data_IF_349167465590
#
_entry.id   IF_349167465590
#
_cell.length_a   1.000
_cell.length_b   1.000
_cell.length_c   1.000
_cell.angle_alpha   90.00
_cell.angle_beta   90.00
_cell.angle_gamma   90.00
#
_symmetry.space_group_name_H-M   'P 1'
#
loop_
_entity.id
_entity.type
_entity.pdbx_description
1 polymer ?
#
# COMPACT_ATOMS: atom_id res chain seq x y z
N UNK A 1 -40.59 -20.64 6.84
CA UNK A 1 -39.31 -19.35 6.65
C UNK A 1 -37.81 -20.24 6.18
N UNK A 2 -38.44 -18.82 4.90
CA UNK A 2 -36.82 -18.90 4.17
C UNK A 2 -35.77 -19.53 4.70
N UNK A 3 -34.97 -19.92 4.31
CA UNK A 3 -33.33 -20.33 4.62
C UNK A 3 -32.29 -19.21 4.40
N UNK A 4 -31.88 -18.90 5.81
CA UNK A 4 -31.48 -17.64 5.54
C UNK A 4 -30.11 -17.83 5.10
N UNK A 5 -29.78 -16.19 4.06
CA UNK A 5 -28.68 -16.84 3.68
C UNK A 5 -27.08 -16.84 4.29
N UNK A 6 -25.98 -17.18 4.32
CA UNK A 6 -24.86 -17.57 4.69
C UNK A 6 -24.35 -17.22 4.25
N UNK A 7 -23.43 -15.77 5.22
CA UNK A 7 -22.03 -14.99 4.33
C UNK A 7 -20.80 -15.42 5.39
N UNK A 8 -20.06 -16.36 4.67
CA UNK A 8 -18.92 -16.53 5.54
C UNK A 8 -17.39 -15.33 5.61
N UNK A 9 -16.70 -15.63 6.70
CA UNK A 9 -15.61 -14.56 6.48
C UNK A 9 -14.54 -15.55 6.90
N UNK A 10 -13.59 -15.54 5.60
CA UNK A 10 -12.35 -16.82 6.00
C UNK A 10 -11.75 -15.89 6.60
N UNK A 11 -10.83 -16.62 7.78
CA UNK A 11 -9.33 -15.90 7.95
C UNK A 11 -8.70 -15.96 7.24
N UNK A 12 -7.25 -14.89 7.48
CA UNK A 12 -6.05 -14.89 6.92
C UNK A 12 -4.82 -15.69 7.43
N UNK A 13 -4.43 -16.09 6.07
CA UNK A 13 -3.61 -17.07 6.47
C UNK A 13 -2.03 -17.24 5.51
N UNK A 14 -2.14 -15.91 4.34
CA UNK A 14 -0.96 -15.57 3.72
C UNK A 14 0.71 -15.60 4.53
N UNK A 15 0.46 -14.81 5.54
CA UNK A 15 1.35 -14.58 6.25
C UNK A 15 0.98 -13.93 7.36
N UNK A 16 1.98 -14.28 8.84
CA UNK A 16 1.75 -13.34 10.02
C UNK A 16 1.22 -11.79 10.33
N UNK A 17 1.39 -11.31 9.22
CA UNK A 17 1.23 -9.92 9.48
C UNK A 17 -0.14 -9.37 8.96
N UNK A 18 -0.70 -10.68 8.04
CA UNK A 18 -2.12 -10.45 8.05
C UNK A 18 -3.11 -10.17 8.69
N UNK A 19 -3.13 -9.40 9.22
CA UNK A 19 -4.23 -9.17 10.54
C UNK A 19 -5.85 -8.76 10.33
N UNK A 20 -5.89 -8.09 9.35
CA UNK A 20 -7.11 -7.20 8.63
C UNK A 20 -8.28 -8.65 8.52
N UNK A 21 -9.41 -7.83 8.41
CA UNK A 21 -10.72 -8.38 8.51
C UNK A 21 -11.64 -7.74 7.27
N UNK A 22 -12.30 -8.53 6.49
CA UNK A 22 -13.34 -7.34 5.96
C UNK A 22 -14.69 -6.94 6.28
N UNK A 23 -15.31 -7.67 7.21
CA UNK A 23 -16.01 -6.98 8.39
C UNK A 23 -16.08 -6.37 9.42
N UNK A 24 -16.19 -5.48 10.37
CA UNK A 24 -15.52 -5.51 11.61
C UNK A 24 -17.08 -6.14 12.59
N UNK A 25 -16.61 -6.35 14.22
CA UNK A 25 -17.79 -7.01 14.34
C UNK A 25 -19.18 -6.26 14.38
N UNK A 26 -18.84 -4.47 14.92
CA UNK A 26 -20.00 -3.58 14.63
C UNK A 26 -21.00 -3.69 13.49
N UNK A 27 -20.17 -3.68 12.44
CA UNK A 27 -20.82 -3.90 11.21
C UNK A 27 -21.08 -5.09 10.44
N UNK A 28 -20.99 -5.90 11.33
CA UNK A 28 -21.48 -7.33 11.09
C UNK A 28 -22.94 -7.52 11.75
N UNK A 29 -22.76 -7.33 13.22
CA UNK A 29 -24.15 -6.45 14.00
C UNK A 29 -25.29 -5.83 13.22
N UNK A 30 -25.21 -4.70 12.77
CA UNK A 30 -25.65 -4.04 11.56
C UNK A 30 -26.39 -4.77 10.27
N UNK A 31 -25.35 -5.79 9.60
CA UNK A 31 -25.91 -6.50 8.63
C UNK A 31 -26.97 -7.65 9.07
N UNK A 32 -26.44 -7.85 10.07
CA UNK A 32 -27.26 -9.10 11.10
C UNK A 32 -29.03 -8.50 11.52
N UNK A 33 -28.93 -7.32 11.61
CA UNK A 33 -30.23 -6.33 12.02
C UNK A 33 -31.23 -6.43 10.93
N UNK A 34 -30.20 -5.92 9.48
CA UNK A 34 -30.94 -5.31 8.79
C UNK A 34 -31.12 -6.46 7.23
N UNK A 35 -31.08 -7.31 7.42
CA UNK A 35 -30.59 -8.59 6.23
C UNK A 35 -31.21 -10.17 7.07
N UNK A 36 -32.18 -11.04 6.16
CA UNK A 36 -32.12 -12.15 6.56
C UNK A 36 -30.74 -13.09 6.54
N UNK A 37 -29.77 -12.37 7.39
CA UNK A 37 -28.74 -13.22 7.16
C UNK A 37 -28.25 -14.11 8.03
N UNK A 38 -27.44 -15.00 8.48
CA UNK A 38 -26.83 -15.57 9.11
C UNK A 38 -24.66 -15.22 8.55
N UNK A 39 -24.15 -15.18 9.83
CA UNK A 39 -22.75 -14.57 9.24
C UNK A 39 -21.81 -15.04 10.46
N UNK A 40 -20.94 -16.26 9.17
CA UNK A 40 -19.93 -16.72 9.98
C UNK A 40 -18.42 -16.94 9.81
N UNK A 41 -17.63 -16.54 10.76
CA UNK A 41 -16.05 -16.72 10.45
C UNK A 41 -15.72 -17.25 11.18
N UNK A 42 -13.92 -17.80 10.62
CA UNK A 42 -13.09 -18.61 10.76
C UNK A 42 -12.72 -18.17 11.90
N UNK A 43 -11.96 -18.84 13.13
CA UNK A 43 -11.52 -18.59 14.10
C UNK A 43 -9.90 -18.32 13.62
N UNK A 44 -9.49 -17.44 14.73
CA UNK A 44 -8.18 -16.61 13.73
C UNK A 44 -7.31 -16.28 15.68
N UNK A 45 -5.56 -16.70 15.41
CA UNK A 45 -5.10 -16.33 16.77
C UNK A 45 -4.54 -14.97 16.20
N UNK A 46 -4.48 -14.71 15.24
CA UNK A 46 -3.81 -13.20 14.30
C UNK A 46 -4.62 -12.06 13.98
N UNK A 47 -5.78 -12.41 14.31
CA UNK A 47 -6.50 -11.36 13.57
C UNK A 47 -6.73 -10.03 14.59
N UNK A 48 -6.49 -8.67 14.63
CA UNK A 48 -7.28 -7.50 15.25
C UNK A 48 -8.26 -7.72 15.63
N UNK A 49 -9.34 -8.20 15.70
CA UNK A 49 -10.75 -7.93 16.25
C UNK A 49 -10.69 -9.71 16.74
N UNK A 50 -11.06 -10.03 18.08
CA UNK A 50 -11.07 -11.29 18.20
C UNK A 50 -11.92 -12.49 17.99
N UNK A 51 -12.10 -13.52 18.11
CA UNK A 51 -13.02 -14.60 17.97
C UNK A 51 -14.54 -14.11 19.37
N UNK A 52 -14.05 -13.55 20.18
CA UNK A 52 -14.58 -13.26 21.30
C UNK A 52 -15.50 -11.70 20.89
N UNK A 53 -14.91 -10.75 20.15
CA UNK A 53 -15.38 -9.48 19.61
C UNK A 53 -16.94 -9.55 18.57
N UNK A 54 -16.79 -10.82 17.95
CA UNK A 54 -17.14 -11.33 16.87
C UNK A 54 -18.76 -12.07 17.51
N UNK A 55 -18.55 -13.13 18.13
CA UNK A 55 -19.67 -13.45 19.23
C UNK A 55 -20.31 -12.91 20.05
N UNK A 56 -19.98 -11.38 20.28
CA UNK A 56 -21.08 -10.74 21.01
C UNK A 56 -21.81 -9.84 20.12
N UNK A 57 -21.36 -9.59 18.74
CA UNK A 57 -22.04 -9.01 17.98
C UNK A 57 -23.47 -10.35 17.44
N UNK A 58 -23.67 -11.49 17.40
CA UNK A 58 -23.84 -12.56 16.90
C UNK A 58 -23.57 -12.55 15.96
N UNK A 59 -22.26 -13.39 15.89
CA UNK A 59 -21.83 -13.55 14.45
C UNK A 59 -21.03 -14.99 15.00
N UNK A 60 -21.27 -16.19 14.40
CA UNK A 60 -20.74 -17.53 14.72
C UNK A 60 -19.36 -17.92 14.05
N UNK A 61 -18.67 -18.18 15.48
CA UNK A 61 -17.41 -18.86 15.20
C UNK A 61 -17.51 -20.04 14.82
N UNK A 62 -16.73 -20.31 13.21
CA UNK A 62 -16.76 -21.75 12.86
C UNK A 62 -15.26 -22.00 11.78
N UNK A 63 -14.49 -23.19 12.21
CA UNK A 63 -14.02 -23.81 10.88
C UNK A 63 -14.62 -23.96 9.60
N UNK A 64 -16.17 -24.43 10.08
CA UNK A 64 -16.46 -24.54 8.82
C UNK A 64 -17.54 -23.88 8.29
N UNK A 65 -17.17 -23.10 6.74
CA UNK A 65 -17.79 -22.17 6.03
C UNK A 65 -18.68 -22.99 5.13
N UNK A 66 -18.71 -24.34 4.86
CA UNK A 66 -19.18 -25.05 3.67
C UNK A 66 -20.88 -24.56 3.62
N UNK A 67 -21.00 -24.55 4.90
CA UNK A 67 -23.19 -23.80 4.55
C UNK A 67 -23.14 -22.44 3.73
N UNK A 68 -21.43 -21.43 4.11
CA UNK A 68 -22.19 -20.27 3.60
C UNK A 68 -21.80 -20.75 1.80
N UNK A 69 -22.43 -19.69 1.03
CA UNK A 69 -22.88 -19.39 -0.15
C UNK A 69 -22.15 -18.68 -0.76
N UNK A 70 -21.64 -17.65 -0.09
CA UNK A 70 -20.49 -16.43 -0.02
C UNK A 70 -19.63 -16.32 1.07
N UNK A 71 -18.44 -16.07 0.51
CA UNK A 71 -17.31 -15.87 1.34
C UNK A 71 -16.43 -14.58 1.17
N UNK A 72 -16.41 -14.10 1.91
CA UNK A 72 -15.44 -12.93 2.11
C UNK A 72 -13.97 -13.17 2.48
N UNK A 73 -12.68 -12.87 2.07
CA UNK A 73 -11.72 -13.06 2.24
C UNK A 73 -10.41 -11.41 2.04
N UNK A 74 -9.49 -11.15 2.64
CA UNK A 74 -8.67 -9.66 2.49
C UNK A 74 -8.05 -9.95 1.35
N UNK A 75 -7.28 -11.03 1.25
CA UNK A 75 -5.91 -11.80 0.55
C UNK A 75 -6.46 -12.97 -0.17
N UNK A 76 -5.60 -13.47 -1.27
CA UNK A 76 -5.42 -14.32 -2.01
C UNK A 76 -5.55 -15.53 -1.24
N UNK A 77 -6.42 -16.74 -1.49
CA UNK A 77 -7.10 -17.60 -0.75
C UNK A 77 -6.57 -19.07 -1.31
N UNK A 78 -5.97 -20.29 -0.63
CA UNK A 78 -5.58 -21.37 -1.03
C UNK A 78 -6.55 -21.97 -2.24
N UNK A 79 -5.94 -22.83 -2.97
CA UNK A 79 -6.62 -23.11 -3.52
C UNK A 79 -7.84 -24.73 -2.93
N UNK A 80 -7.30 -24.83 -2.00
CA UNK A 80 -7.66 -26.32 -1.52
C UNK A 80 -9.26 -25.68 -1.07
N UNK A 81 -9.46 -24.41 -0.51
CA UNK A 81 -10.06 -23.76 -0.14
C UNK A 81 -11.64 -23.96 -0.65
N UNK A 82 -11.18 -23.77 -2.21
CA UNK A 82 -12.47 -23.43 -3.03
C UNK A 82 -13.52 -24.76 -2.53
N UNK A 83 -14.74 -24.43 -2.53
CA UNK A 83 -16.09 -25.14 -3.00
C UNK A 83 -16.82 -25.13 -4.12
N UNK A 84 -17.50 -26.15 -4.94
CA UNK A 84 -17.96 -25.79 -6.31
C UNK A 84 -19.43 -24.99 -6.15
N UNK A 85 -19.54 -24.16 -6.72
CA UNK A 85 -20.48 -23.06 -7.06
C UNK A 85 -20.64 -21.88 -5.97
N UNK A 86 -19.66 -21.70 -5.31
CA UNK A 86 -19.53 -20.22 -4.18
C UNK A 86 -19.34 -18.98 -4.86
N UNK A 87 -19.42 -18.09 -3.87
CA UNK A 87 -19.40 -16.78 -4.24
C UNK A 87 -17.85 -16.17 -3.49
N UNK A 88 -16.92 -15.88 -4.26
CA UNK A 88 -15.60 -15.74 -3.13
C UNK A 88 -15.32 -13.88 -3.64
N UNK A 89 -15.14 -13.15 -2.53
CA UNK A 89 -14.84 -12.14 -2.79
C UNK A 89 -13.67 -11.25 -1.91
N UNK A 90 -12.67 -11.18 -2.82
CA UNK A 90 -11.36 -10.93 -2.15
C UNK A 90 -10.42 -9.78 -3.10
N UNK A 91 -9.09 -9.59 -2.66
CA UNK A 91 -7.93 -8.92 -3.43
C UNK A 91 -7.53 -10.23 -4.21
N UNK A 92 -8.16 -10.94 -5.23
CA UNK A 92 -7.42 -11.52 -6.08
C UNK A 92 -6.02 -11.51 -6.63
N UNK A 93 -5.43 -10.55 -6.96
CA UNK A 93 -4.57 -9.91 -8.05
C UNK A 93 -4.05 -10.72 -9.15
N UNK A 94 -4.95 -10.91 -9.72
CA UNK A 94 -5.26 -12.19 -11.24
C UNK A 94 -5.16 -11.20 -12.25
N UNK A 95 -6.01 -10.20 -12.52
CA UNK A 95 -6.44 -9.45 -13.78
C UNK A 95 -5.50 -8.99 -14.87
N UNK A 96 -3.90 -8.89 -14.21
CA UNK A 96 -2.80 -8.60 -14.80
C UNK A 96 -2.06 -9.85 -15.12
N UNK A 97 -2.64 -11.04 -14.86
CA UNK A 97 -2.13 -12.79 -15.42
C UNK A 97 -0.87 -12.95 -14.70
N UNK A 98 -1.09 -12.57 -13.53
CA UNK A 98 0.11 -12.63 -12.39
C UNK A 98 0.76 -14.13 -12.33
N UNK A 99 1.56 -14.73 -13.12
CA UNK A 99 1.59 -16.30 -12.92
C UNK A 99 1.29 -16.77 -11.74
N UNK A 100 2.09 -16.46 -10.46
CA UNK A 100 1.56 -17.11 -9.19
C UNK A 100 0.08 -17.21 -8.69
N UNK A 101 -0.50 -16.10 -9.34
CA UNK A 101 -1.94 -16.13 -8.82
C UNK A 101 -2.83 -17.06 -9.92
N UNK A 102 -1.99 -17.67 -11.20
CA UNK A 102 -3.10 -18.27 -12.48
C UNK A 102 -3.39 -19.95 -12.06
N UNK A 103 -2.99 -20.50 -11.01
CA UNK A 103 -3.28 -21.99 -10.22
C UNK A 103 -4.71 -21.63 -9.49
N UNK A 104 -4.45 -20.55 -8.63
CA UNK A 104 -6.08 -20.39 -7.80
C UNK A 104 -6.96 -19.59 -8.84
N UNK A 105 -7.07 -19.22 -10.13
CA UNK A 105 -7.70 -18.54 -11.14
C UNK A 105 -8.32 -19.70 -11.24
N UNK A 106 -7.54 -20.85 -11.66
CA UNK A 106 -8.35 -22.32 -12.55
C UNK A 106 -8.70 -22.95 -11.98
N UNK A 107 -8.02 -23.25 -10.52
CA UNK A 107 -9.28 -23.77 -9.37
C UNK A 107 -10.94 -22.86 -9.09
N UNK A 108 -10.60 -21.95 -9.32
CA UNK A 108 -12.02 -20.95 -8.85
C UNK A 108 -12.91 -21.77 -10.76
N UNK A 109 -12.28 -21.30 -11.66
CA UNK A 109 -12.85 -21.95 -12.97
C UNK A 109 -13.21 -23.80 -12.83
N UNK A 110 -12.81 -24.11 -12.16
CA UNK A 110 -12.74 -25.92 -12.10
C UNK A 110 -14.09 -26.14 -11.20
N UNK A 111 -14.07 -25.15 -10.02
CA UNK A 111 -14.79 -25.02 -9.04
C UNK A 111 -16.68 -24.28 -9.60
N UNK A 112 -16.81 -23.90 -10.63
CA UNK A 112 -17.70 -23.33 -10.97
C UNK A 112 -17.87 -22.20 -10.38
N UNK A 113 -16.94 -21.53 -9.82
CA UNK A 113 -17.26 -20.31 -8.57
C UNK A 113 -17.37 -18.68 -9.21
N UNK A 114 -17.91 -18.05 -8.80
CA UNK A 114 -18.29 -16.72 -8.73
C UNK A 114 -16.69 -15.91 -8.02
N UNK A 115 -15.84 -15.13 -9.17
CA UNK A 115 -14.90 -14.52 -8.40
C UNK A 115 -15.16 -13.03 -8.32
N UNK A 116 -15.21 -12.38 -7.06
CA UNK A 116 -15.23 -10.64 -6.92
C UNK A 116 -14.31 -10.64 -7.18
N UNK A 117 -13.49 -9.30 -7.28
CA UNK A 117 -12.13 -8.61 -7.29
C UNK A 117 -12.44 -7.25 -6.35
N UNK A 118 -11.99 -7.42 -5.05
CA UNK A 118 -12.17 -5.56 -4.59
C UNK A 118 -11.32 -4.73 -5.12
N UNK A 119 -10.37 -5.06 -6.33
CA UNK A 119 -9.64 -3.96 -6.70
C UNK A 119 -10.40 -3.46 -8.31
N UNK A 120 -11.70 -4.71 -8.46
CA UNK A 120 -12.42 -3.51 -9.50
C UNK A 120 -13.79 -3.23 -9.24
N UNK A 121 -13.62 -3.07 -7.86
CA UNK A 121 -14.97 -2.09 -7.32
C UNK A 121 -14.51 -0.79 -7.61
N UNK A 122 -15.56 -0.41 -8.89
CA UNK A 122 -15.11 1.10 -9.35
C UNK A 122 -16.16 1.92 -9.60
N UNK A 123 -16.09 2.96 -9.05
CA UNK A 123 -17.40 3.90 -9.68
C UNK A 123 -17.18 4.16 -11.44
N UNK A 124 -18.42 5.04 -11.85
CA UNK A 124 -18.69 5.39 -12.91
C UNK A 124 -17.65 5.53 -14.03
N UNK A 125 -16.49 6.26 -13.03
CA UNK A 125 -15.76 7.31 -13.36
C UNK A 125 -14.00 6.45 -13.48
N UNK A 126 -14.40 5.16 -13.23
CA UNK A 126 -13.45 3.85 -13.09
C UNK A 126 -12.46 4.33 -11.86
N UNK A 127 -12.87 4.87 -10.96
CA UNK A 127 -12.27 5.20 -9.46
C UNK A 127 -12.37 3.87 -8.72
N UNK A 128 -11.33 3.60 -8.28
CA UNK A 128 -11.11 2.18 -7.18
C UNK A 128 -12.06 2.76 -6.03
N UNK A 129 -13.26 2.17 -5.51
CA UNK A 129 -14.15 2.41 -4.31
C UNK A 129 -13.20 1.64 -2.95
N UNK A 130 -12.83 0.70 -3.54
CA UNK A 130 -11.88 -0.26 -2.16
C UNK A 130 -10.54 0.09 -2.47
N UNK A 131 -10.16 0.56 -2.00
CA UNK A 131 -8.25 0.67 -1.70
C UNK A 131 -7.66 0.86 -0.10
N UNK A 132 -6.52 0.92 -0.06
CA UNK A 132 -6.11 1.21 1.02
C UNK A 132 -4.69 2.31 1.13
N UNK A 133 -4.86 3.80 0.20
CA UNK A 133 -3.84 4.34 -0.16
C UNK A 133 -3.33 5.31 1.23
N UNK A 134 -4.81 5.83 1.77
CA UNK A 134 -4.48 6.29 3.02
C UNK A 134 -3.22 5.37 3.99
N UNK A 135 -3.85 4.46 4.41
CA UNK A 135 -3.23 3.60 4.92
C UNK A 135 -1.93 3.18 4.82
N UNK A 136 -1.59 3.35 3.66
CA UNK A 136 -0.14 2.44 3.12
C UNK A 136 0.75 3.77 3.50
N UNK A 137 0.49 5.46 3.09
CA UNK A 137 1.05 6.36 3.67
C UNK A 137 1.34 6.38 5.10
N UNK A 138 -0.01 6.51 5.72
CA UNK A 138 0.55 6.18 7.37
C UNK A 138 1.40 5.59 7.36
N UNK A 139 1.46 4.24 7.32
CA UNK A 139 1.83 2.96 7.90
C UNK A 139 3.20 3.68 7.77
N UNK A 140 3.50 3.96 5.78
CA UNK A 140 4.93 3.97 5.45
C UNK A 140 5.61 4.90 5.95
N UNK A 141 5.21 6.50 6.51
CA UNK A 141 5.91 7.43 6.72
C UNK A 141 5.83 7.07 8.19
N UNK A 142 5.47 6.37 9.41
CA UNK A 142 6.17 5.80 10.90
C UNK A 142 7.17 5.06 10.45
N UNK A 143 7.25 4.32 9.95
CA UNK A 143 8.08 3.26 9.03
C UNK A 143 9.51 4.30 8.51
N UNK A 144 8.71 4.97 7.81
CA UNK A 144 10.49 5.79 7.10
C UNK A 144 10.98 6.77 8.12
N UNK A 145 10.26 7.22 9.46
CA UNK A 145 10.90 7.81 10.45
C UNK A 145 11.09 7.39 11.37
N UNK A 146 10.99 5.59 11.57
CA UNK A 146 11.82 5.09 12.43
C UNK A 146 13.08 4.45 11.82
N UNK A 147 12.88 4.02 10.65
CA UNK A 147 14.33 3.59 9.45
C UNK A 147 15.32 5.30 9.81
N UNK A 148 15.02 6.07 9.49
CA UNK A 148 15.66 7.59 9.49
C UNK A 148 16.57 7.18 11.55
N UNK A 149 15.64 6.99 12.77
CA UNK A 149 15.67 6.91 13.46
C UNK A 149 16.81 6.28 13.79
N UNK A 150 16.62 4.81 13.43
CA UNK A 150 17.79 3.68 13.58
C UNK A 150 18.73 4.15 12.86
N UNK A 151 19.29 4.97 11.34
CA UNK A 151 20.21 4.84 10.60
C UNK A 151 20.64 6.28 11.38
N UNK A 152 20.09 6.89 12.06
CA UNK A 152 21.31 8.04 13.09
C UNK A 152 21.62 7.71 14.15
N UNK A 153 21.38 6.47 14.55
CA UNK A 153 21.85 5.67 15.43
C UNK A 153 23.14 5.29 15.21
N UNK A 154 22.83 4.30 14.13
CA UNK A 154 23.83 3.78 13.63
C UNK A 154 25.58 4.29 13.21
N UNK A 155 24.86 5.60 12.59
CA UNK A 155 26.04 6.43 12.64
C UNK A 155 26.41 7.27 13.99
N UNK A 156 25.85 6.88 15.27
CA UNK A 156 26.57 7.48 16.29
C UNK A 156 25.55 8.80 16.68
N UNK A 157 24.67 9.08 15.86
CA UNK A 157 24.24 10.64 16.19
C UNK A 157 22.73 10.38 16.90
N UNK A 158 22.67 11.16 17.91
CA UNK A 158 21.59 10.68 18.77
C UNK A 158 20.25 11.86 18.24
N UNK A 159 18.95 11.49 18.03
CA UNK A 159 18.08 12.24 17.54
C UNK A 159 16.64 11.83 18.46
N UNK A 160 16.13 12.62 18.14
CA UNK A 160 14.71 12.23 18.91
C UNK A 160 14.12 11.09 17.95
N UNK A 161 14.20 10.84 16.67
CA UNK A 161 13.57 9.76 16.01
C UNK A 161 13.72 8.75 15.81
N UNK A 162 14.98 8.66 17.34
CA UNK A 162 14.90 7.41 17.48
C UNK A 162 14.09 6.61 18.73
N UNK A 163 13.13 6.99 19.05
CA UNK A 163 12.39 6.67 19.94
C UNK A 163 10.85 6.63 19.07
N UNK A 164 10.78 6.86 17.44
CA UNK A 164 9.83 6.08 16.87
C UNK A 164 10.17 4.84 16.48
N UNK A 165 9.11 3.61 17.45
CA UNK A 165 8.98 2.72 16.90
C UNK A 165 8.21 2.40 15.14
N UNK A 166 8.16 0.98 14.72
CA UNK A 166 7.59 0.57 13.58
C UNK A 166 6.67 0.66 13.82
N UNK A 167 5.63 0.76 12.75
CA UNK A 167 4.25 0.25 12.35
C UNK A 167 3.31 -0.71 13.07
N UNK A 168 4.13 -1.51 12.96
CA UNK A 168 3.25 -2.94 13.90
C UNK A 168 3.48 -3.15 14.81
N UNK A 169 4.00 -1.89 15.87
CA UNK A 169 4.31 -1.96 17.38
C UNK A 169 3.44 -1.04 17.76
N UNK A 170 3.07 -0.57 17.33
CA UNK A 170 1.77 -0.04 17.82
C UNK A 170 0.38 -0.46 18.04
N UNK A 171 -0.62 0.03 18.93
CA UNK A 171 -1.71 -0.99 19.51
C UNK A 171 -2.78 0.07 18.38
N UNK A 172 -2.57 0.96 18.07
CA UNK A 172 -3.17 2.01 16.84
C UNK A 172 -2.42 3.26 16.73
N UNK A 173 -3.38 3.37 15.22
CA UNK A 173 -2.80 4.70 15.16
C UNK A 173 -2.43 6.06 16.09
N UNK A 174 -3.69 6.53 17.05
CA UNK A 174 -3.89 6.98 18.02
C UNK A 174 -2.32 7.22 18.70
N UNK A 175 -1.78 5.56 19.20
CA UNK A 175 -0.14 5.82 19.92
C UNK A 175 0.69 5.83 19.37
N UNK A 176 0.85 5.80 17.95
CA UNK A 176 1.49 6.33 16.97
C UNK A 176 2.00 7.54 16.95
N UNK A 177 0.91 8.46 16.83
CA UNK A 177 0.42 9.61 16.47
C UNK A 177 0.82 10.68 17.84
N UNK A 178 0.84 10.49 19.35
CA UNK A 178 1.13 10.67 20.09
C UNK A 178 2.52 10.60 20.35
N UNK A 179 3.24 9.24 20.28
CA UNK A 179 4.99 9.12 19.73
C UNK A 179 5.48 10.32 19.06
N UNK A 180 4.75 10.26 17.63
CA UNK A 180 5.65 11.15 16.68
C UNK A 180 5.04 12.59 17.24
N UNK A 181 4.28 13.18 17.71
CA UNK A 181 3.68 14.54 18.75
C UNK A 181 4.62 14.44 19.26
N UNK A 182 5.36 13.27 20.24
CA UNK A 182 6.37 13.82 21.38
C UNK A 182 7.99 14.20 20.69
N UNK A 183 8.34 13.50 19.71
CA UNK A 183 9.14 13.88 19.18
C UNK A 183 9.43 14.79 18.42
N UNK A 184 8.37 15.64 18.02
CA UNK A 184 7.99 16.99 17.39
C UNK A 184 8.00 18.05 18.82
N UNK A 185 7.59 17.71 19.42
CA UNK A 185 7.82 18.63 20.44
C UNK A 185 9.45 18.35 21.27
N UNK A 186 10.29 18.01 21.14
CA UNK A 186 11.14 17.73 21.35
C UNK A 186 12.57 18.76 20.34
N UNK A 187 12.04 18.28 19.40
CA UNK A 187 12.67 18.84 17.87
C UNK A 187 12.42 20.32 18.09
N UNK A 188 11.10 20.91 18.74
CA UNK A 188 10.55 22.12 18.55
C UNK A 188 11.64 22.82 19.69
N UNK A 189 11.58 22.19 21.14
CA UNK A 189 11.77 22.72 22.16
C UNK A 189 13.55 22.61 22.34
N UNK A 190 14.10 21.50 21.72
CA UNK A 190 15.93 20.95 21.65
C UNK A 190 16.69 21.54 20.77
N UNK A 191 15.52 21.61 19.39
CA UNK A 191 16.24 21.64 18.51
C UNK A 191 16.96 19.98 18.14
N UNK A 192 17.50 19.65 16.36
CA UNK A 192 18.00 19.10 15.95
C UNK A 192 19.74 19.06 16.36
N UNK A 193 20.44 18.01 16.36
CA UNK A 193 21.82 18.40 16.49
C UNK A 193 22.26 19.44 14.80
N UNK A 194 23.39 19.90 15.17
CA UNK A 194 23.76 20.91 14.17
C UNK A 194 23.97 20.45 12.61
N UNK A 195 24.42 18.98 12.89
CA UNK A 195 24.78 18.16 11.47
C UNK A 195 24.17 17.30 10.98
N UNK A 196 22.63 17.53 11.33
CA UNK A 196 21.34 17.13 10.66
C UNK A 196 20.47 18.32 10.55
N UNK A 197 21.16 19.74 10.84
CA UNK A 197 20.37 20.99 10.22
C UNK A 197 20.98 21.42 8.77
N UNK A 198 19.86 21.83 8.13
CA UNK A 198 18.42 21.48 8.00
C UNK A 198 18.08 19.77 7.67
N UNK A 199 17.08 19.62 8.30
CA UNK A 199 16.35 18.42 7.72
C UNK A 199 15.35 18.38 6.93
N UNK A 200 15.24 17.56 5.53
CA UNK A 200 14.40 17.93 4.57
C UNK A 200 13.62 16.86 4.39
N UNK A 201 12.58 16.96 3.95
CA UNK A 201 12.62 15.64 3.69
C UNK A 201 11.60 15.80 2.23
N UNK A 202 11.65 14.85 1.04
CA UNK A 202 10.85 14.93 0.10
C UNK A 202 9.81 14.23 -0.30
N UNK A 203 8.52 14.49 -0.72
CA UNK A 203 7.38 13.58 -1.14
C UNK A 203 7.36 13.95 -2.62
N UNK A 204 7.25 12.76 -2.72
CA UNK A 204 6.46 12.61 -4.62
C UNK A 204 5.23 12.42 -4.67
N UNK A 205 4.28 12.98 -5.62
CA UNK A 205 3.09 12.84 -5.61
C UNK A 205 2.29 13.61 -4.69
N UNK A 206 1.44 13.44 -4.43
CA UNK A 206 0.04 14.47 -3.77
C UNK A 206 -1.74 13.26 -3.83
N UNK A 207 -1.66 12.29 -4.53
CA UNK A 207 -2.78 11.20 -3.86
C UNK A 207 -2.99 10.54 -2.61
N UNK A 208 -4.07 9.55 -2.26
CA UNK A 208 -4.11 9.59 -1.31
C UNK A 208 -2.63 8.68 -0.35
N UNK A 209 -2.00 8.06 -0.87
CA UNK A 209 -0.86 7.74 -0.73
C UNK A 209 0.03 8.92 0.28
N UNK A 210 0.64 9.61 -0.76
CA UNK A 210 1.09 10.75 -0.64
C UNK A 210 0.86 11.92 1.17
N UNK A 211 -0.65 11.92 0.82
CA UNK A 211 -1.35 12.66 1.90
C UNK A 211 -1.62 11.90 3.27
N UNK A 212 -2.10 10.70 3.37
CA UNK A 212 -1.70 9.65 4.48
C UNK A 212 -0.16 9.68 4.89
N UNK A 213 0.83 9.65 4.27
CA UNK A 213 2.34 10.26 4.74
C UNK A 213 2.30 11.16 5.36
N UNK A 214 1.84 12.55 4.41
CA UNK A 214 2.02 13.90 5.28
C UNK A 214 1.15 13.87 6.24
N UNK A 215 -0.33 13.29 6.34
CA UNK A 215 -0.89 13.27 7.74
C UNK A 215 0.43 13.38 8.79
N UNK A 216 1.27 12.04 8.98
CA UNK A 216 1.97 11.80 10.04
C UNK A 216 3.43 12.79 9.92
N UNK A 217 3.96 13.25 8.79
CA UNK A 217 4.57 14.06 9.10
C UNK A 217 4.01 15.48 9.90
N UNK A 218 3.05 15.82 9.25
CA UNK A 218 2.65 17.02 9.88
C UNK A 218 2.40 17.02 11.14
N UNK A 219 2.52 16.14 12.05
CA UNK A 219 2.62 16.20 13.47
C UNK A 219 3.83 16.41 13.96
N UNK A 220 4.96 16.43 12.97
CA UNK A 220 6.49 17.39 13.56
C UNK A 220 6.35 18.98 13.21
N UNK A 221 7.35 19.81 13.99
CA UNK A 221 7.58 21.18 13.65
C UNK A 221 8.04 21.34 12.52
N UNK A 222 7.02 21.63 11.36
CA UNK A 222 7.40 21.76 9.70
C UNK A 222 7.36 22.95 8.85
N UNK A 223 7.69 23.01 8.40
CA UNK A 223 7.37 24.61 7.41
C UNK A 223 7.96 23.72 5.98
N UNK A 224 7.02 23.99 5.02
CA UNK A 224 6.93 23.95 3.86
C UNK A 224 7.91 24.37 2.76
N UNK A 225 8.51 24.02 2.19
CA UNK A 225 9.53 24.92 1.17
C UNK A 225 9.13 24.39 -0.16
N UNK A 226 9.13 25.39 -0.99
CA UNK A 226 8.76 25.19 -2.78
C UNK A 226 10.26 24.80 -3.14
N UNK A 227 10.12 23.49 -4.33
CA UNK A 227 10.95 22.90 -4.67
C UNK A 227 12.41 23.13 -4.94
N UNK A 228 11.73 24.55 -5.71
CA UNK A 228 13.06 26.04 -6.19
C UNK A 228 13.92 26.90 -5.29
N UNK A 229 13.02 26.34 -3.99
CA UNK A 229 14.02 27.77 -2.84
C UNK A 229 14.67 26.71 -1.71
N UNK A 230 14.95 25.59 -2.09
CA UNK A 230 15.67 25.15 -1.43
C UNK A 230 17.10 24.74 -1.50
N UNK A 231 17.12 25.12 -2.93
CA UNK A 231 18.87 25.34 -3.22
C UNK A 231 19.18 26.89 -2.49
N UNK A 232 18.48 27.30 -2.40
CA UNK A 232 18.65 29.15 -1.85
C UNK A 232 18.76 29.06 -0.12
N UNK A 233 17.78 28.21 -0.03
CA UNK A 233 17.75 27.90 1.55
C UNK A 233 19.23 27.59 1.98
N UNK A 234 19.64 26.84 1.59
CA UNK A 234 20.75 26.03 2.10
C UNK A 234 22.57 27.12 1.84
N UNK A 235 22.31 27.94 0.85
CA UNK A 235 23.47 28.72 0.53
C UNK A 235 23.20 30.03 1.15
N UNK A 236 21.71 30.48 1.69
CA UNK A 236 21.91 31.56 2.98
C UNK A 236 21.75 31.04 4.09
N UNK A 237 22.16 29.67 4.54
CA UNK A 237 21.95 29.71 5.75
C UNK A 237 20.13 29.61 6.31
N UNK A 238 19.19 30.23 5.41
CA UNK A 238 18.25 30.07 5.93
C UNK A 238 16.93 28.92 6.64
N UNK A 239 17.76 28.43 7.73
CA UNK A 239 16.78 27.23 8.01
C UNK A 239 16.93 27.62 9.35
N UNK A 240 16.62 26.58 10.63
CA UNK A 240 16.25 26.39 12.04
C UNK A 240 16.49 25.06 12.23
N UNK A 241 16.80 25.08 13.65
CA UNK A 241 17.30 23.52 14.08
C UNK A 241 16.52 22.98 14.70
N UNK A 242 15.52 24.00 15.10
CA UNK A 242 13.65 23.87 15.71
C UNK A 242 13.03 23.18 15.00
N UNK A 243 12.75 22.56 13.59
CA UNK A 243 11.64 23.19 12.32
C UNK A 243 12.21 21.47 11.57
N UNK A 244 11.84 20.98 10.85
CA UNK A 244 12.16 19.98 9.58
C UNK A 244 11.13 20.79 8.32
N UNK A 245 12.35 20.69 7.27
CA UNK A 245 11.35 20.79 6.12
C UNK A 245 10.45 19.90 5.09
N UNK A 246 9.57 20.43 5.00
CA UNK A 246 8.95 19.52 3.94
C UNK A 246 8.89 20.45 2.28
N UNK A 247 9.07 19.42 1.68
CA UNK A 247 8.91 19.80 -0.20
C UNK A 247 8.33 18.42 -0.66
N UNK A 248 7.04 19.10 -1.40
CA UNK A 248 6.27 18.26 -2.38
C UNK A 248 6.52 18.46 -3.59
N UNK A 249 6.83 16.93 -4.36
CA UNK A 249 7.08 17.12 -5.66
C UNK A 249 6.21 16.85 -6.67
N UNK A 250 5.25 17.75 -7.17
CA UNK A 250 4.47 17.21 -8.27
C UNK A 250 5.32 16.99 -9.41
N UNK A 251 5.03 16.36 -10.73
CA UNK A 251 5.08 16.17 -12.06
C UNK A 251 6.24 16.87 -12.67
N UNK A 252 5.55 18.50 -12.55
CA UNK A 252 6.37 19.35 -12.90
C UNK A 252 7.47 19.51 -12.43
N UNK A 253 7.82 19.57 -11.40
CA UNK A 253 8.89 19.88 -10.26
C UNK A 253 9.98 18.59 -10.64
N UNK A 254 9.25 17.18 -11.27
CA UNK A 254 10.30 16.27 -11.48
C UNK A 254 10.24 15.68 -12.31
N UNK A 255 9.88 16.04 -13.55
CA UNK A 255 10.21 16.24 -15.14
C UNK A 255 10.65 17.67 -15.75
N UNK A 256 11.08 17.61 -17.14
CA UNK A 256 11.51 18.87 -17.67
C UNK A 256 10.97 18.46 -19.47
N UNK A 257 10.54 18.92 -20.13
CA UNK A 257 10.32 18.52 -21.80
C UNK A 257 11.99 18.69 -22.16
N UNK A 258 11.91 17.85 -22.99
CA UNK A 258 13.57 17.75 -23.92
C UNK A 258 13.16 18.85 -24.61
N UNK A 259 14.69 19.33 -25.37
CA UNK A 259 14.69 20.46 -26.38
C UNK A 259 13.74 20.11 -27.80
N UNK A 260 13.09 21.23 -28.45
CA UNK A 260 12.04 21.07 -29.10
C UNK A 260 10.56 20.71 -29.06
N UNK A 261 10.84 20.14 -27.22
CA UNK A 261 8.89 20.34 -27.20
C UNK A 261 8.41 21.62 -26.43
N UNK A 262 7.15 21.85 -26.62
CA UNK A 262 6.90 23.40 -26.03
C UNK A 262 6.37 23.72 -25.03
N UNK A 263 6.99 23.03 -23.77
CA UNK A 263 6.50 23.29 -22.31
C UNK A 263 6.04 21.72 -21.63
N UNK A 264 5.86 22.12 -20.22
CA UNK A 264 5.35 21.28 -19.48
C UNK A 264 3.66 21.59 -19.70
N UNK A 265 3.14 20.23 -19.89
CA UNK A 265 1.58 19.50 -19.77
C UNK A 265 1.47 18.51 -19.42
N UNK A 266 0.50 18.39 -17.90
CA UNK A 266 0.16 16.99 -17.07
C UNK A 266 -0.06 16.20 -18.48
N UNK A 267 -1.07 16.34 -18.78
CA UNK A 267 -1.83 15.14 -19.60
C UNK A 267 -1.13 14.30 -20.46
N UNK A 268 -0.08 15.46 -21.32
CA UNK A 268 1.00 15.37 -22.41
C UNK A 268 1.77 14.23 -21.98
N UNK A 269 2.61 14.50 -20.53
CA UNK A 269 3.35 13.52 -19.97
C UNK A 269 2.97 12.79 -19.66
N UNK A 270 1.44 12.24 -19.36
CA UNK A 270 0.75 10.52 -19.20
C UNK A 270 1.07 10.30 -20.21
N UNK A 271 0.47 10.97 -21.25
CA UNK A 271 0.47 10.52 -23.21
C UNK A 271 1.88 10.07 -23.27
N UNK A 272 2.58 10.61 -23.31
CA UNK A 272 3.94 10.88 -23.73
C UNK A 272 5.54 11.17 -23.18
N UNK A 273 5.18 10.19 -22.11
CA UNK A 273 6.40 10.35 -20.87
C UNK A 273 7.84 10.62 -21.91
N UNK A 274 7.89 9.98 -22.86
CA UNK A 274 9.23 9.63 -23.16
C UNK A 274 9.56 11.02 -24.18
N UNK A 275 8.76 11.84 -24.05
CA UNK A 275 8.93 13.51 -24.34
C UNK A 275 9.97 14.22 -23.17
N UNK A 276 9.91 13.52 -22.17
CA UNK A 276 10.59 14.11 -20.86
C UNK A 276 12.08 13.59 -20.13
N UNK A 277 12.32 14.49 -19.57
CA UNK A 277 13.74 13.99 -18.79
C UNK A 277 13.11 14.01 -17.36
N UNK A 278 14.03 13.44 -16.50
CA UNK A 278 13.94 13.42 -15.24
C UNK A 278 14.87 14.61 -14.44
N UNK A 279 14.18 15.45 -13.10
CA UNK A 279 14.92 16.29 -12.81
C UNK A 279 15.32 15.93 -11.31
N UNK A 280 14.41 15.35 -10.82
CA UNK A 280 14.19 15.48 -9.26
C UNK A 280 15.61 14.75 -8.80
N UNK A 281 16.81 14.21 -9.42
CA UNK A 281 17.94 13.40 -9.26
C UNK A 281 18.80 15.05 -8.46
N UNK A 282 18.55 15.87 -8.94
CA UNK A 282 18.89 17.31 -9.24
C UNK A 282 19.06 17.69 -7.43
N UNK A 283 17.65 17.39 -6.46
CA UNK A 283 16.74 17.28 -5.17
C UNK A 283 17.82 16.96 -4.61
N UNK A 284 18.24 15.78 -4.38
CA UNK A 284 18.57 14.35 -3.90
C UNK A 284 19.79 15.29 -2.64
N UNK A 285 20.68 15.97 -3.09
CA UNK A 285 21.82 16.38 -2.14
C UNK A 285 21.24 16.88 -1.02
N UNK A 286 19.86 17.39 -1.16
CA UNK A 286 19.24 18.51 -0.23
C UNK A 286 18.40 17.89 0.64
N UNK A 287 18.26 16.61 0.19
CA UNK A 287 17.02 15.40 0.99
C UNK A 287 17.85 14.68 2.19
N UNK A 288 17.26 14.91 3.16
CA UNK A 288 17.86 13.62 4.40
C UNK A 288 16.55 12.61 4.51
N UNK A 289 15.53 12.57 4.10
CA UNK A 289 14.56 11.59 3.39
C UNK A 289 13.76 12.03 1.98
N UNK A 290 13.54 10.96 1.48
CA UNK A 290 12.42 10.98 0.45
C UNK A 290 11.62 9.84 0.65
N UNK A 291 10.46 10.37 0.03
CA UNK A 291 9.12 9.50 0.64
C UNK A 291 8.16 9.37 -0.75
N UNK A 292 8.67 8.05 -1.16
CA UNK A 292 7.70 8.21 -2.85
C UNK A 292 6.60 7.50 -2.71
N UNK A 293 5.75 7.91 -3.08
CA UNK A 293 4.49 7.61 -3.18
C UNK A 293 3.37 8.09 -4.49
N UNK A 294 4.07 7.93 -5.54
CA UNK A 294 3.34 8.02 -6.91
C UNK A 294 2.91 6.54 -7.33
N UNK A 295 1.75 6.66 -8.58
CA UNK A 295 1.87 5.58 -9.20
C UNK A 295 2.94 5.67 -10.60
N UNK A 296 3.45 4.46 -10.46
CA UNK A 296 4.75 4.33 -11.69
C UNK A 296 3.92 2.80 -12.53
N UNK A 297 4.71 3.00 -14.12
CA UNK A 297 4.43 1.85 -14.18
C UNK A 297 5.67 2.33 -15.25
N UNK A 298 5.77 0.85 -15.96
CA UNK A 298 7.31 0.83 -16.99
C UNK A 298 7.55 1.91 -18.09
N UNK A 299 6.71 2.34 -18.44
CA UNK A 299 6.60 3.48 -19.18
C UNK A 299 6.67 4.70 -18.76
N UNK A 300 6.45 5.05 -17.80
CA UNK A 300 7.14 6.13 -17.21
C UNK A 300 8.89 6.23 -16.22
N UNK A 301 9.09 7.75 -16.30
CA UNK A 301 10.36 7.72 -16.08
C UNK A 301 10.47 7.71 -14.71
N UNK A 302 12.18 6.57 -14.68
CA UNK A 302 12.68 6.84 -12.82
C UNK A 302 13.10 7.75 -12.83
N UNK A 303 12.72 8.34 -11.17
CA UNK A 303 13.08 9.64 -10.64
C UNK A 303 14.62 9.16 -9.80
N UNK A 304 14.80 8.05 -8.98
CA UNK A 304 16.25 8.14 -8.43
C UNK A 304 16.85 7.00 -9.09
N UNK A 305 18.00 7.13 -10.16
CA UNK A 305 18.55 6.11 -10.37
C UNK A 305 19.67 5.49 -9.70
N UNK A 306 20.15 3.97 -9.74
CA UNK A 306 21.23 3.70 -9.29
C UNK A 306 22.44 4.71 -9.90
N UNK A 307 22.61 5.32 -10.70
CA UNK A 307 23.76 5.87 -11.14
C UNK A 307 23.57 7.23 -10.52
N UNK A 308 22.52 7.59 -10.41
CA UNK A 308 22.53 9.41 -9.42
C UNK A 308 23.56 9.03 -8.04
N UNK A 309 22.73 7.80 -7.65
CA UNK A 309 22.86 7.75 -6.50
C UNK A 309 24.64 7.04 -6.36
N UNK A 310 25.32 6.39 -7.03
CA UNK A 310 26.39 6.37 -7.14
C UNK A 310 27.12 7.61 -7.31
N UNK A 311 26.79 8.67 -8.14
CA UNK A 311 27.28 10.11 -8.60
C UNK A 311 27.25 10.81 -6.90
N UNK A 312 26.26 10.52 -6.57
CA UNK A 312 25.67 11.39 -4.91
C UNK A 312 26.67 10.76 -3.79
N UNK A 313 27.34 9.57 -3.63
CA UNK A 313 28.07 9.08 -2.98
C UNK A 313 29.47 8.67 -3.13
N UNK A 314 30.14 9.39 -4.48
CA UNK A 314 31.12 9.82 -5.02
C UNK A 314 31.86 10.14 -4.46
N UNK A 315 33.24 10.40 -3.95
CA UNK A 315 34.28 10.96 -3.37
C UNK A 315 34.29 10.64 -1.68
N UNK A 316 34.34 9.83 -1.04
CA UNK A 316 33.58 10.07 0.59
C UNK A 316 33.44 10.44 1.31
N UNK A 317 32.72 11.59 1.36
CA UNK A 317 32.01 12.02 2.00
C UNK A 317 30.16 11.31 1.80
N UNK A 318 29.78 11.34 3.19
CA UNK A 318 28.46 11.08 3.48
C UNK A 318 27.21 11.99 3.31
N UNK A 319 26.46 12.10 2.08
CA UNK A 319 25.38 12.54 1.65
C UNK A 319 24.15 13.07 2.69
N UNK A 320 23.37 13.84 2.98
CA UNK A 320 22.53 13.99 3.55
C UNK A 320 21.22 13.02 3.03
N UNK A 321 21.42 12.43 2.22
CA UNK A 321 20.01 11.07 2.33
C UNK A 321 20.22 10.12 2.79
N UNK A 322 19.78 9.76 3.97
CA UNK A 322 19.69 8.61 4.72
C UNK A 322 18.79 7.51 4.94
N UNK A 323 17.66 8.08 4.38
CA UNK A 323 16.34 7.09 4.17
C UNK A 323 15.63 7.47 2.94
N UNK A 324 15.08 6.15 2.63
CA UNK A 324 14.00 6.69 1.19
C UNK A 324 13.26 5.25 1.94
N UNK A 325 11.94 6.06 2.13
CA UNK A 325 10.81 5.15 2.35
C UNK A 325 9.80 5.04 0.91
N UNK A 326 9.84 4.00 0.17
CA UNK A 326 9.37 3.78 -1.02
C UNK A 326 8.34 2.99 -0.40
N UNK A 327 7.36 3.96 -0.30
CA UNK A 327 5.89 3.18 -0.29
C UNK A 327 4.78 2.59 -1.51
N UNK A 328 5.33 2.93 -2.77
CA UNK A 328 4.87 2.29 -3.89
C UNK A 328 5.75 0.96 -4.11
N UNK A 329 7.10 0.82 -3.53
CA UNK A 329 7.17 -0.65 -3.35
C UNK A 329 7.23 -1.56 -4.95
N UNK A 330 7.52 -0.51 -6.16
CA UNK A 330 7.79 -0.93 -7.29
C UNK A 330 9.09 -1.33 -7.60
N UNK A 331 9.31 -2.44 -7.80
CA UNK A 331 11.11 -3.28 -7.93
C UNK A 331 11.52 -2.46 -9.18
N UNK A 332 12.97 -2.07 -8.91
CA UNK A 332 13.17 -1.43 -10.25
C UNK A 332 12.45 -0.73 -11.11
N UNK A 333 11.72 0.18 -9.78
CA UNK A 333 10.83 0.89 -10.29
C UNK A 333 10.50 2.61 -10.80
N UNK A 334 10.00 3.76 -10.04
CA UNK A 334 10.72 4.63 -10.08
C UNK A 334 11.72 5.17 -9.22
N UNK A 335 11.93 4.18 -8.23
CA UNK A 335 13.38 4.15 -6.95
C UNK A 335 13.58 2.93 -7.68
N UNK A 336 14.95 3.00 -8.05
CA UNK A 336 16.13 2.10 -9.18
C UNK A 336 16.43 1.28 -7.57
N UNK A 337 17.11 1.92 -6.71
CA UNK A 337 17.35 1.29 -6.03
C UNK A 337 16.38 0.30 -4.99
N UNK A 338 15.00 0.37 -5.08
CA UNK A 338 14.43 -0.84 -4.91
C UNK A 338 14.17 -1.66 -5.26
N UNK A 339 15.36 -2.90 -5.06
CA UNK A 339 15.61 -3.93 -5.92
C UNK A 339 15.00 -5.15 -5.20
N UNK A 340 14.28 -5.45 -3.97
CA UNK A 340 13.22 -6.00 -3.63
C UNK A 340 11.91 -5.15 -2.45
N UNK A 341 10.84 -5.85 -2.55
CA UNK A 341 10.27 -5.44 -1.42
C UNK A 341 10.60 -6.29 -0.14
N UNK A 342 11.00 -5.67 0.80
CA UNK A 342 10.53 -6.05 2.11
C UNK A 342 9.04 -6.24 2.86
N UNK A 343 9.19 -6.81 3.86
CA UNK A 343 7.92 -7.19 4.95
C UNK A 343 8.35 -6.60 6.53
N UNK A 344 7.28 -6.81 7.45
CA UNK A 344 7.36 -6.42 8.57
C UNK A 344 8.62 -6.70 9.51
N UNK A 345 8.94 -7.81 9.60
CA UNK A 345 10.06 -8.31 10.14
C UNK A 345 11.38 -8.24 9.92
N UNK A 346 11.32 -8.02 8.52
CA UNK A 346 12.76 -6.86 8.06
C UNK A 346 12.49 -6.12 6.91
N UNK A 347 11.92 -4.87 7.57
CA UNK A 347 11.08 -4.31 6.73
C UNK A 347 12.23 -3.25 5.92
N UNK A 348 13.43 -3.20 6.22
CA UNK A 348 14.19 -2.07 5.33
C UNK A 348 15.88 -2.87 5.01
N UNK A 349 16.32 -2.37 3.86
CA UNK A 349 17.86 -2.36 3.65
C UNK A 349 18.45 -1.56 3.59
N UNK A 350 19.96 -1.30 3.55
CA UNK A 350 20.86 -0.50 3.12
C UNK A 350 21.17 -0.66 1.82
N UNK A 351 21.05 -0.02 1.15
CA UNK A 351 21.67 0.21 -0.57
C UNK A 351 23.19 0.99 -0.61
N UNK A 352 24.23 -0.20 -1.11
CA UNK A 352 25.48 0.20 -1.45
C UNK A 352 25.42 0.69 -3.23
N UNK A 353 25.28 2.09 -3.29
CA UNK A 353 25.28 2.76 -4.52
C UNK A 353 26.79 2.30 -5.35
N UNK A 354 28.02 2.08 -4.47
CA UNK A 354 29.08 2.23 -5.27
C UNK A 354 29.29 0.77 -6.05
N UNK A 355 28.83 -0.56 -4.82
CA UNK A 355 29.05 -1.87 -5.10
C UNK A 355 28.03 -1.94 -5.88
N UNK A 356 26.76 -1.55 -5.74
CA UNK A 356 25.38 -1.93 -6.21
C UNK A 356 24.88 -3.50 -5.57
N UNK A 357 25.20 -2.84 -4.19
CA UNK A 357 24.91 -4.22 -3.69
C UNK A 357 23.53 -3.67 -2.08
N UNK A 358 22.66 -4.63 -1.40
CA UNK A 358 22.29 -4.82 -0.45
C UNK A 358 22.54 -5.43 0.92
N UNK A 359 22.60 -4.60 1.93
CA UNK A 359 22.64 -5.03 3.28
C UNK A 359 21.41 -5.18 4.28
N UNK A 360 20.95 -6.24 4.59
CA UNK A 360 19.72 -6.13 5.54
C UNK A 360 19.56 -5.25 6.55
N UNK A 361 19.02 -3.86 7.34
CA UNK A 361 19.10 -3.49 8.09
C UNK A 361 19.55 -1.82 7.85
N UNK A 362 20.37 -1.41 9.01
CA UNK A 362 20.83 0.01 8.93
C UNK A 362 22.40 -0.22 8.64
N UNK A 363 23.13 -0.89 8.51
CA UNK A 363 24.75 -0.77 8.80
C UNK A 363 24.87 -0.52 7.25
N UNK A 364 26.00 -0.10 6.61
CA UNK A 364 26.51 0.24 5.36
C UNK A 364 26.73 1.37 4.29
N UNK A 365 26.84 1.28 3.79
CA UNK A 365 27.53 2.95 2.84
C UNK A 365 26.36 3.08 1.92
N UNK A 366 25.25 3.95 2.20
CA UNK A 366 24.16 4.29 1.33
C UNK A 366 22.47 4.81 2.07
N UNK A 367 21.56 5.00 1.05
CA UNK A 367 20.58 5.38 1.96
C UNK A 367 20.14 4.48 2.34
N UNK A 368 18.95 3.95 3.24
CA UNK A 368 18.25 2.95 4.27
C UNK A 368 17.10 2.80 3.05
N UNK A 369 16.60 2.05 2.43
CA UNK A 369 15.42 1.28 1.65
C UNK A 369 14.39 0.75 2.28
N UNK A 370 12.94 1.59 3.21
CA UNK A 370 11.85 0.85 3.51
C UNK A 370 10.94 0.75 2.36
N UNK A 371 10.20 -0.72 1.80
CA UNK A 371 10.09 -0.99 0.73
C UNK A 371 9.17 -2.48 1.42
N UNK A 372 8.06 -1.86 2.38
CA UNK A 372 7.18 -3.15 2.73
C UNK A 372 6.14 -3.41 2.42
N UNK A 373 5.97 -4.48 1.58
CA UNK A 373 4.88 -4.84 0.29
C UNK A 373 3.47 -4.69 0.91
N UNK A 374 3.21 -4.52 1.94
CA UNK A 374 1.99 -4.71 2.67
C UNK A 374 1.81 -3.81 4.03
N UNK A 375 2.40 -2.51 3.95
CA UNK A 375 2.04 -1.49 4.46
C UNK A 375 0.63 -1.17 5.57
N UNK A 376 -0.43 -1.40 4.74
CA UNK A 376 -2.06 -1.36 5.06
C UNK A 376 -1.89 -2.59 6.62
N UNK A 377 -1.62 -3.37 6.14
CA UNK A 377 -1.64 -4.51 7.15
C UNK A 377 -0.71 -4.40 8.41
N UNK A 378 0.15 -3.42 8.69
CA UNK A 378 0.65 -3.40 9.66
C UNK A 378 -0.29 -1.91 10.69
N UNK A 379 -1.04 -1.61 10.17
CA UNK A 379 -2.46 -0.58 10.94
C UNK A 379 -3.38 -1.50 10.26
N UNK A 380 -3.25 -2.44 11.22
CA UNK A 380 -4.77 -3.89 10.78
C UNK A 380 -6.05 -3.32 11.51
N UNK A 381 -5.86 -2.40 12.67
CA UNK A 381 -7.38 -2.30 13.51
C UNK A 381 -7.90 -0.94 12.08
N UNK A 382 -7.19 0.36 11.81
CA UNK A 382 -7.62 0.69 10.99
C UNK A 382 -7.94 0.51 9.40
N UNK A 383 -7.12 -0.05 9.22
CA UNK A 383 -7.30 -0.87 7.42
C UNK A 383 -8.67 -1.50 7.61
N UNK A 384 -9.52 -2.58 8.87
CA UNK A 384 -10.01 -3.23 8.97
C UNK A 384 -11.49 -2.52 9.19
N UNK A 385 -11.27 -1.06 10.21
CA UNK A 385 -12.28 -0.33 10.13
C UNK A 385 -13.44 0.26 8.84
N UNK A 386 -11.72 1.40 8.25
CA UNK A 386 -11.65 1.61 6.77
C UNK A 386 -12.53 1.04 5.78
N UNK A 387 -11.35 -0.72 5.82
CA UNK A 387 -12.08 -1.28 4.95
C UNK A 387 -13.81 -1.77 4.95
N UNK A 388 -14.01 -2.13 6.11
CA UNK A 388 -15.54 -2.83 6.68
C UNK A 388 -16.34 -1.75 6.39
N UNK A 389 -16.30 -0.33 6.79
CA UNK A 389 -16.90 0.77 6.20
C UNK A 389 -16.99 0.97 4.71
N UNK A 390 -16.40 0.71 3.92
CA UNK A 390 -16.44 0.96 2.85
C UNK A 390 -17.10 -0.10 1.77
N UNK A 391 -17.08 -1.22 2.41
CA UNK A 391 -17.14 -3.00 1.77
C UNK A 391 -18.97 -3.13 2.26
N UNK A 392 -19.37 -2.83 3.62
CA UNK A 392 -20.36 -2.79 3.84
C UNK A 392 -21.69 -2.37 3.02
N UNK A 393 -21.91 -1.52 2.45
CA UNK A 393 -22.73 -0.85 1.59
C UNK A 393 -23.55 -2.04 0.08
N UNK A 394 -21.91 -2.95 -0.20
CA UNK A 394 -21.91 -3.92 -1.02
C UNK A 394 -22.44 -5.03 -0.62
N UNK A 395 -22.95 -4.76 0.64
CA UNK A 395 -23.29 -6.65 0.86
C UNK A 395 -24.64 -6.18 1.06
N UNK A 396 -25.40 -5.93 0.82
CA UNK A 396 -27.01 -5.79 0.73
C UNK A 396 -27.57 -6.70 -1.17
N UNK A 397 -26.43 -6.01 -1.93
CA UNK A 397 -26.23 -6.46 -3.74
C UNK A 397 -25.70 -7.59 -3.72
N UNK A 398 -24.69 -7.77 -2.89
CA UNK A 398 -23.99 -8.83 -2.89
C UNK A 398 -24.49 -10.19 -2.36
N UNK A 399 -25.10 -10.61 -1.43
CA UNK A 399 -26.21 -11.21 -0.98
C UNK A 399 -27.98 -11.42 -1.23
N UNK A 400 -28.18 -10.60 -1.62
CA UNK A 400 -29.40 -10.31 -2.14
C UNK A 400 -29.16 -10.59 -4.21
N UNK A 401 -28.02 -10.72 -4.49
CA UNK A 401 -27.56 -10.93 -6.00
C UNK A 401 -28.03 -12.64 -6.07
N UNK A 402 -29.02 -13.22 -7.97
CA UNK A 402 -29.16 -14.38 -8.39
C UNK A 402 -27.68 -14.71 -8.99
N UNK A 403 -27.19 -16.06 -8.12
CA UNK A 403 -25.85 -16.90 -8.49
C UNK A 403 -26.54 -18.05 -9.47
N UNK A 404 -27.68 -18.48 -9.38
CA UNK A 404 -28.04 -19.47 -10.27
C UNK A 404 -28.34 -19.41 -11.78
N UNK A 405 -28.46 -17.70 -11.82
CA UNK A 405 -29.06 -17.54 -13.56
C UNK A 405 -27.64 -16.95 -14.47
N UNK A 406 -28.03 -15.98 -15.76
CA UNK A 406 -27.06 -15.73 -16.85
C UNK A 406 -26.95 -14.32 -15.37
N UNK A 407 -25.27 -14.04 -16.10
CA UNK A 407 -24.63 -12.64 -15.10
C UNK A 407 -25.55 -11.49 -15.41
N UNK A 408 -25.87 -11.31 -16.50
CA UNK A 408 -26.74 -9.93 -17.18
C UNK A 408 -28.09 -10.51 -16.23
N UNK A 409 -28.69 -10.90 -15.71
CA UNK A 409 -29.49 -10.92 -14.83
C UNK A 409 -29.38 -10.68 -13.49
N UNK A 410 -28.56 -11.19 -12.57
CA UNK A 410 -27.65 -11.54 -12.18
C UNK A 410 -28.73 -10.52 -10.59
N UNK A 411 -28.54 -9.38 -10.78
CA UNK A 411 -29.31 -8.23 -9.86
C UNK A 411 -27.85 -7.89 -9.44
N UNK A 412 -26.97 -7.95 -9.27
CA UNK A 412 -25.49 -7.40 -8.53
C UNK A 412 -25.63 -6.01 -9.09
N UNK A 413 -25.34 -5.00 -8.22
CA UNK A 413 -24.96 -3.44 -8.66
C UNK A 413 -24.12 -3.00 -9.51
N UNK A 414 -24.18 -1.91 -10.26
CA UNK A 414 -22.78 -1.61 -11.31
C UNK A 414 -21.25 -1.97 -10.84
N UNK A 415 -20.89 -1.58 -9.82
CA UNK A 415 -19.55 -1.53 -8.85
C UNK A 415 -19.75 -3.33 -8.69
N UNK A 416 -20.50 -4.02 -8.17
CA UNK A 416 -20.29 -5.46 -7.95
C UNK A 416 -20.11 -6.24 -9.39
N UNK A 417 -20.99 -5.78 -10.41
CA UNK A 417 -20.80 -6.33 -11.93
C UNK A 417 -19.41 -6.03 -12.29
N UNK A 418 -18.86 -5.09 -12.53
CA UNK A 418 -17.24 -4.38 -12.88
C UNK A 418 -16.26 -5.25 -11.88
N UNK A 419 -16.63 -5.67 -10.60
CA UNK A 419 -15.54 -6.76 -10.11
C UNK A 419 -15.64 -8.10 -9.86
N UNK A 420 -16.89 -8.88 -10.95
CA UNK A 420 -17.33 -9.61 -11.14
C UNK A 420 -16.34 -10.06 -12.26
N UNK A 421 -15.26 -11.13 -11.53
CA UNK A 421 -14.07 -11.16 -12.86
C UNK A 421 -14.52 -12.92 -13.52
N UNK A 422 -14.98 -13.40 -12.38
CA UNK A 422 -16.19 -14.79 -12.89
C UNK A 422 -16.94 -14.81 -12.45
N UNK A 423 -18.05 -15.37 -12.96
CA UNK A 423 -19.46 -15.76 -13.01
C UNK A 423 -19.83 -17.28 -13.07
N UNK A 424 -19.82 -18.07 -12.40
CA UNK A 424 -20.13 -19.60 -12.78
C UNK A 424 -18.61 -20.37 -12.78
N UNK A 425 -17.53 -19.90 -12.93
CA UNK A 425 -16.54 -20.38 -13.57
C UNK A 425 -16.33 -20.06 -15.01
N UNK A 426 -17.01 -18.71 -15.80
CA UNK A 426 -16.99 -18.39 -16.73
C UNK A 426 -15.95 -17.04 -16.61
N UNK A 427 -15.65 -16.22 -17.29
CA UNK A 427 -15.02 -15.03 -17.51
C UNK A 427 -16.36 -14.24 -17.95
N UNK A 428 -16.34 -13.47 -16.97
CA UNK A 428 -17.36 -12.13 -17.51
C UNK A 428 -16.77 -11.21 -18.65
N UNK A 429 -17.69 -10.70 -19.73
CA UNK A 429 -17.57 -9.62 -20.60
C UNK A 429 -15.84 -9.14 -20.76
N UNK A 430 -15.94 -8.22 -19.30
CA UNK A 430 -14.89 -7.31 -19.04
C UNK A 430 -13.73 -7.83 -18.98
N UNK A 431 -13.57 -9.30 -18.79
CA UNK A 431 -12.75 -10.58 -18.56
C UNK A 431 -12.38 -11.25 -19.24
N UNK A 432 -12.41 -11.08 -20.31
CA UNK A 432 -12.80 -12.55 -21.38
C UNK A 432 -11.06 -12.71 -22.10
N UNK A 433 -10.14 -11.50 -21.75
CA UNK A 433 -9.01 -11.83 -22.30
C UNK A 433 -8.02 -11.71 -21.10
N UNK A 434 -8.96 -12.55 -20.17
CA UNK A 434 -7.86 -13.62 -19.25
C UNK A 434 -7.83 -14.70 -19.60
N UNK A 435 -8.34 -15.36 -20.28
CA UNK A 435 -8.42 -16.92 -20.67
C UNK A 435 -7.03 -17.00 -21.47
N UNK A 436 -6.12 -15.87 -21.92
CA UNK A 436 -4.96 -16.43 -22.81
C UNK A 436 -3.92 -16.26 -21.81
N UNK A 437 -4.07 -16.26 -20.51
CA UNK A 437 -3.23 -16.30 -19.36
C UNK A 437 -3.66 -17.91 -18.74
N UNK A 438 -4.76 -18.56 -18.67
CA UNK A 438 -5.70 -19.89 -18.63
C UNK A 438 -4.68 -20.92 -19.37
N UNK A 439 -4.88 -20.69 -21.11
CA UNK A 439 -4.47 -21.76 -22.03
C UNK A 439 -3.01 -22.01 -22.03
N UNK A 440 -2.19 -20.90 -21.76
CA UNK A 440 -0.39 -20.97 -21.88
C UNK A 440 0.06 -22.26 -21.34
N UNK A 441 -0.69 -23.31 -20.81
CA UNK A 441 0.07 -24.20 -20.24
C UNK A 441 0.80 -25.15 -21.37
N UNK A 442 -0.27 -25.44 -21.91
CA UNK A 442 -0.13 -26.15 -22.98
C UNK A 442 1.14 -26.77 -23.99
N UNK A 443 2.03 -25.59 -23.47
CA UNK A 443 3.05 -25.57 -24.63
C UNK A 443 4.95 -25.12 -24.09
N UNK A 444 4.53 -25.39 -22.69
CA UNK A 444 6.38 -26.11 -22.27
C UNK A 444 6.65 -27.07 -21.27
N UNK A 445 6.75 -28.00 -21.99
CA UNK A 445 7.49 -28.75 -21.77
C UNK A 445 7.99 -29.69 -23.21
N UNK A 446 9.38 -29.70 -23.62
CA UNK A 446 9.95 -30.52 -24.13
C UNK A 446 10.87 -31.59 -22.95
#
# INVERSE_FOLDING_TARGET
>A
MAAKMCLGIRREDKNPWERRVPLIPVHARELLRQLPLEIRIQPSSIRVFSDEDFKREGVIVSEDLSACSIVLAVKEIPEGFFLDERVYAFFSHTIKGQPHNMPMLRRLIERRATLIDYERILDDQGRRLVFFGRQAGLAGMIDTLWALGRRLLQEGIDSPFARVRQTIQYASLVEAEEAIRKVGWEIHHKGLAPSLAPLVFGFTGYGHVSQGAQEIFDLLPFEEVAPGQVKDMFKNKRYSENKIYKIVFKEEHMVVPKAGHPGFDLQDYYQNPQCYRPVLEGYLPYLTGLVNAIYWAPQYLRFVTKKALRKLWKGGQVPRLRVIGDITCDIDGSIECTVRSTDPANPVFTYDPEKDETVDGFAGRGPVVMAVDNLPAEMALESSVFFSQTLKPFIPGLVGADYGGEFEHSGLPPELKRATVLFRGKFTPDYEYMSKFISSRERSHP
#
